data_IF_954217101160
#
_entry.id   IF_954217101160
#
_cell.length_a   1.000
_cell.length_b   1.000
_cell.length_c   1.000
_cell.angle_alpha   90.00
_cell.angle_beta   90.00
_cell.angle_gamma   90.00
#
_symmetry.space_group_name_H-M   'P 1'
#
loop_
_entity.id
_entity.type
_entity.pdbx_description
1 polymer ?
#
# COMPACT_ATOMS: atom_id res chain seq x y z
N UNK A 1 -6.04 -12.87 -17.79
CA UNK A 1 -6.74 -11.56 -17.23
C UNK A 1 -5.89 -10.27 -17.26
N UNK A 2 -6.64 -9.32 -17.70
CA UNK A 2 -5.39 -8.21 -18.19
C UNK A 2 -5.70 -7.00 -16.62
N UNK A 3 -4.52 -6.17 -16.66
CA UNK A 3 -4.81 -5.38 -14.88
C UNK A 3 -4.75 -3.75 -15.48
N UNK A 4 -5.67 -3.65 -17.19
CA UNK A 4 -5.46 -2.47 -17.50
C UNK A 4 -7.42 -2.66 -17.80
N UNK A 5 -8.01 -3.86 -17.48
CA UNK A 5 -9.48 -4.13 -17.51
C UNK A 5 -10.01 -3.41 -15.49
N UNK A 6 -9.21 -4.13 -14.76
CA UNK A 6 -9.50 -3.97 -13.42
C UNK A 6 -8.83 -1.83 -12.93
N UNK A 7 -7.93 -1.75 -13.82
CA UNK A 7 -7.77 -0.32 -14.11
C UNK A 7 -9.00 0.91 -13.93
N UNK A 8 -9.37 -0.12 -14.96
CA UNK A 8 -10.72 0.74 -15.59
C UNK A 8 -12.17 0.93 -14.59
N UNK A 9 -11.92 -0.29 -14.40
CA UNK A 9 -13.14 -1.13 -13.35
C UNK A 9 -13.32 -0.20 -11.60
N UNK A 10 -11.88 0.12 -11.29
CA UNK A 10 -11.71 0.79 -10.15
C UNK A 10 -12.30 2.24 -10.48
N UNK A 11 -11.68 3.03 -11.81
CA UNK A 11 -11.64 4.53 -11.99
C UNK A 11 -13.43 4.55 -12.02
N UNK A 12 -13.85 3.63 -12.65
CA UNK A 12 -15.52 3.63 -12.92
C UNK A 12 -16.05 3.62 -12.01
N UNK A 13 -16.01 2.70 -10.53
CA UNK A 13 -16.87 2.42 -9.37
C UNK A 13 -16.23 2.92 -8.40
N UNK A 14 -15.13 3.61 -8.24
CA UNK A 14 -14.90 4.17 -7.34
C UNK A 14 -15.37 5.24 -6.30
N UNK A 15 -16.12 6.30 -6.80
CA UNK A 15 -17.33 7.13 -6.45
C UNK A 15 -18.78 6.87 -6.61
N UNK A 16 -18.88 5.80 -6.93
CA UNK A 16 -20.06 5.01 -7.27
C UNK A 16 -20.47 3.91 -6.22
N UNK A 17 -19.38 3.38 -5.45
CA UNK A 17 -19.43 2.32 -4.67
C UNK A 17 -18.77 2.84 -3.33
N UNK A 18 -19.39 3.37 -2.22
CA UNK A 18 -18.71 3.74 -1.50
C UNK A 18 -18.04 2.53 -0.46
N UNK A 19 -18.15 1.03 -0.60
CA UNK A 19 -17.75 0.00 -0.02
C UNK A 19 -15.77 0.01 -0.70
N UNK A 20 -16.25 0.19 -2.10
CA UNK A 20 -15.19 0.21 -2.83
C UNK A 20 -13.67 1.54 -2.42
N UNK A 21 -14.42 2.64 -2.06
CA UNK A 21 -13.13 3.86 -1.65
C UNK A 21 -12.86 3.33 -0.22
N UNK A 22 -13.45 2.82 0.69
CA UNK A 22 -12.78 2.27 1.98
C UNK A 22 -12.51 0.90 1.87
N UNK A 23 -13.10 0.35 1.13
CA UNK A 23 -11.96 -1.17 0.87
C UNK A 23 -10.84 -0.40 0.18
N UNK A 24 -10.76 0.34 -0.99
CA UNK A 24 -8.85 0.96 -1.20
C UNK A 24 -8.15 1.30 -0.15
N UNK A 25 -9.21 2.40 0.46
CA UNK A 25 -8.22 3.05 1.83
C UNK A 25 -7.80 1.56 2.43
N UNK A 26 -8.39 0.91 3.09
CA UNK A 26 -8.05 0.18 3.83
C UNK A 26 -6.95 -1.08 3.66
N UNK A 27 -6.70 -0.80 2.37
CA UNK A 27 -5.32 -1.75 1.78
C UNK A 27 -4.14 -1.51 1.54
N UNK A 28 -3.14 -1.94 1.14
CA UNK A 28 -1.94 -1.10 0.95
C UNK A 28 -1.97 -0.60 -0.07
N UNK A 29 -3.06 0.33 -1.59
CA UNK A 29 -3.33 0.94 -2.02
C UNK A 29 -2.52 0.53 -3.76
N UNK A 30 -2.18 1.15 -4.39
CA UNK A 30 -1.25 0.81 -5.83
C UNK A 30 -0.13 1.50 -5.63
N UNK A 31 1.04 0.29 -6.39
CA UNK A 31 2.21 0.69 -6.27
C UNK A 31 2.48 2.06 -6.68
N UNK A 32 3.60 2.64 -7.37
CA UNK A 32 3.59 4.13 -8.05
C UNK A 32 3.43 3.55 -9.54
N UNK A 33 3.89 2.42 -9.94
CA UNK A 33 4.02 2.44 -11.41
C UNK A 33 2.16 2.21 -11.59
N UNK A 34 1.76 1.46 -10.79
CA UNK A 34 0.26 0.95 -11.43
C UNK A 34 -0.45 2.14 -11.19
N UNK A 35 -0.17 2.96 -10.16
CA UNK A 35 -1.35 4.19 -9.84
C UNK A 35 -1.00 5.40 -10.96
N UNK A 36 0.58 5.02 -12.21
CA UNK A 36 0.84 6.21 -12.97
C UNK A 36 0.15 5.48 -13.78
N UNK A 37 -0.10 4.17 -13.67
CA UNK A 37 -0.59 3.32 -15.07
C UNK A 37 -2.17 3.53 -15.10
N UNK A 38 -3.29 3.73 -14.38
CA UNK A 38 -4.36 3.60 -14.11
C UNK A 38 -4.64 5.23 -14.30
N UNK A 39 -4.25 6.02 -13.41
CA UNK A 39 -4.55 7.67 -13.68
C UNK A 39 -4.56 8.02 -15.23
N UNK A 40 -3.49 7.44 -15.80
CA UNK A 40 -3.62 7.57 -17.59
C UNK A 40 -4.62 7.07 -18.16
N UNK A 41 -5.36 6.58 -17.46
CA UNK A 41 -6.47 5.51 -17.90
C UNK A 41 -7.88 6.70 -17.65
N UNK A 42 -7.37 7.40 -16.36
CA UNK A 42 -8.88 8.35 -16.16
C UNK A 42 -8.96 9.31 -17.24
N UNK A 43 -10.58 8.87 -18.02
CA UNK A 43 -11.44 9.99 -18.56
C UNK A 43 -12.02 11.03 -17.74
N UNK A 44 -12.16 10.92 -16.78
CA UNK A 44 -12.93 11.61 -15.65
C UNK A 44 -11.90 12.38 -14.40
N UNK A 45 -11.88 13.82 -14.78
CA UNK A 45 -11.47 14.52 -13.37
C UNK A 45 -11.56 13.55 -12.05
N UNK A 46 -12.61 13.82 -11.88
CA UNK A 46 -13.16 13.33 -10.53
C UNK A 46 -13.02 12.23 -10.31
N UNK A 47 -13.01 11.51 -11.11
CA UNK A 47 -12.58 9.58 -10.57
C UNK A 47 -10.67 9.63 -10.61
N UNK A 48 -9.99 10.40 -11.35
CA UNK A 48 -8.76 10.89 -11.30
C UNK A 48 -8.50 11.66 -9.99
N UNK A 49 -9.03 12.41 -9.69
CA UNK A 49 -8.84 13.02 -8.08
C UNK A 49 -9.25 12.25 -6.87
N UNK A 50 -10.30 11.64 -7.29
CA UNK A 50 -10.93 10.44 -5.85
C UNK A 50 -9.54 9.46 -5.71
N UNK A 51 -9.18 9.09 -6.78
CA UNK A 51 -8.03 7.65 -6.49
C UNK A 51 -7.08 8.45 -6.33
N UNK A 52 -6.37 9.83 -6.73
CA UNK A 52 -5.10 10.28 -5.97
C UNK A 52 -5.14 10.65 -4.46
N UNK A 53 -6.42 10.95 -4.24
CA UNK A 53 -7.01 11.22 -2.62
C UNK A 53 -7.16 10.18 -1.64
N UNK A 54 -7.86 8.89 -2.24
CA UNK A 54 -7.83 7.67 -1.72
C UNK A 54 -6.52 6.79 -1.24
N UNK A 55 -5.53 7.10 -2.66
CA UNK A 55 -4.05 6.51 -2.51
C UNK A 55 -3.56 7.66 -1.38
N UNK A 56 -3.61 9.11 -1.80
CA UNK A 56 -2.90 9.73 -0.79
C UNK A 56 -2.92 9.77 0.85
N UNK A 57 -3.82 9.10 1.14
CA UNK A 57 -4.68 8.23 2.27
C UNK A 57 -3.73 6.89 2.86
N UNK A 58 -3.53 6.27 2.33
CA UNK A 58 -3.09 4.96 2.15
C UNK A 58 -1.45 5.19 2.38
N UNK A 59 -0.80 6.03 1.86
CA UNK A 59 0.61 6.70 1.97
C UNK A 59 1.06 7.61 3.15
N UNK A 60 -0.29 8.29 3.63
CA UNK A 60 0.30 9.06 4.87
C UNK A 60 0.11 7.86 5.96
N UNK A 61 -0.73 7.00 5.75
CA UNK A 61 -0.48 5.97 6.71
C UNK A 61 0.73 5.37 6.98
N UNK A 62 1.09 5.18 6.20
CA UNK A 62 2.06 3.36 5.73
C UNK A 62 3.67 4.97 6.08
N UNK A 63 3.54 5.73 5.55
CA UNK A 63 4.78 6.57 6.17
C UNK A 63 4.72 7.03 7.35
N UNK A 64 3.76 7.43 8.36
CA UNK A 64 3.40 6.93 9.85
C UNK A 64 3.62 5.66 10.49
N UNK A 65 3.62 4.54 9.78
CA UNK A 65 4.18 3.52 10.32
C UNK A 65 5.35 3.31 9.92
N UNK A 66 5.86 3.42 8.85
CA UNK A 66 7.64 3.76 8.35
C UNK A 66 8.47 4.66 9.77
N UNK A 67 7.59 5.78 10.20
CA UNK A 67 8.44 6.37 11.07
C UNK A 67 8.76 5.67 12.51
N UNK A 68 7.54 5.40 12.47
CA UNK A 68 7.44 4.50 14.13
C UNK A 68 8.02 3.24 14.26
N UNK A 69 8.59 2.58 13.02
CA UNK A 69 9.20 1.63 12.61
C UNK A 69 10.71 2.33 12.96
N UNK A 70 11.38 2.84 12.20
CA UNK A 70 12.63 3.84 12.18
C UNK A 70 12.79 4.02 14.31
N UNK A 71 11.73 4.96 14.61
CA UNK A 71 11.84 5.38 16.07
C UNK A 71 12.31 3.71 16.60
N UNK A 72 11.90 2.90 16.37
CA UNK A 72 11.84 1.44 16.97
C UNK A 72 12.53 0.88 17.16
N UNK A 73 13.78 1.04 15.71
CA UNK A 73 14.90 0.47 15.59
C UNK A 73 15.91 1.65 16.03
N UNK A 74 15.75 2.29 17.12
CA UNK A 74 16.86 3.20 17.99
C UNK A 74 17.04 2.59 19.20
N UNK A 75 18.34 1.95 19.49
CA UNK A 75 18.20 1.02 20.68
C UNK A 75 17.58 1.93 21.89
N UNK A 76 17.42 2.89 22.31
CA UNK A 76 16.87 3.16 23.63
C UNK A 76 15.02 2.96 23.45
N UNK A 77 14.54 2.52 22.48
CA UNK A 77 13.23 2.09 22.71
C UNK A 77 13.58 0.29 22.43
N UNK A 78 14.41 -0.42 22.58
CA UNK A 78 14.14 -1.79 22.22
C UNK A 78 13.68 -2.51 23.23
N UNK A 79 12.75 -1.83 24.14
CA UNK A 79 11.93 -2.49 24.91
C UNK A 79 10.38 -2.82 24.53
N UNK A 80 10.22 -1.99 23.23
CA UNK A 80 8.72 -1.61 23.08
C UNK A 80 8.46 -2.77 21.87
N UNK A 81 7.53 -3.06 21.90
CA UNK A 81 7.11 -4.10 20.64
C UNK A 81 6.44 -4.01 19.62
N UNK A 82 7.05 -4.14 18.46
CA UNK A 82 6.06 -3.86 17.40
C UNK A 82 4.78 -4.19 16.82
N UNK A 83 4.25 -3.44 16.43
CA UNK A 83 2.74 -3.64 16.27
C UNK A 83 2.61 -3.50 14.61
N UNK A 84 1.06 -2.87 13.75
CA UNK A 84 1.44 -2.59 12.41
C UNK A 84 2.79 -2.05 11.66
N UNK A 85 3.43 -1.79 11.84
CA UNK A 85 4.97 -0.79 11.37
C UNK A 85 5.60 -1.78 11.32
N UNK A 86 5.49 -3.35 11.60
CA UNK A 86 6.62 -4.52 12.03
C UNK A 86 7.00 -4.42 10.39
N UNK A 87 6.36 -4.29 9.90
CA UNK A 87 6.59 -4.80 8.16
C UNK A 87 6.17 -3.52 6.82
N UNK A 88 6.83 -2.69 8.08
CA UNK A 88 6.47 -1.08 6.73
C UNK A 88 7.25 -0.79 6.41
N UNK A 89 8.22 -1.27 6.52
CA UNK A 89 9.73 -0.81 5.17
C UNK A 89 9.51 -2.03 4.27
N UNK A 90 8.99 -3.49 4.13
CA UNK A 90 8.79 -4.13 3.19
C UNK A 90 7.23 -3.54 2.41
N UNK A 91 6.12 -2.89 2.70
CA UNK A 91 5.65 -2.27 1.77
C UNK A 91 5.54 -0.81 1.13
N UNK A 92 6.71 -0.09 2.38
CA UNK A 92 6.76 0.77 1.78
C UNK A 92 8.09 0.15 0.36
N UNK A 93 8.97 -0.78 0.31
CA UNK A 93 9.68 -1.35 -0.93
C UNK A 93 8.78 -1.44 -1.79
N UNK A 94 7.66 -2.15 -1.89
CA UNK A 94 6.76 -2.99 -2.44
C UNK A 94 5.87 -1.62 -3.50
N UNK A 95 5.99 -0.87 -2.56
CA UNK A 95 4.83 0.80 -3.20
C UNK A 95 5.47 0.80 -3.96
N UNK A 96 6.97 1.11 -3.50
CA UNK A 96 7.72 1.77 -4.72
C UNK A 96 8.37 1.21 -5.74
N UNK A 97 8.63 0.01 -5.64
CA UNK A 97 9.50 -1.26 -6.90
C UNK A 97 7.88 -1.84 -7.67
N UNK A 98 7.10 -1.74 -7.15
CA UNK A 98 5.93 -3.17 -7.27
C UNK A 98 6.51 -4.07 -6.34
N UNK A 99 5.16 -4.71 -5.97
CA UNK A 99 5.59 -6.09 -5.38
C UNK A 99 5.89 -7.00 -6.07
N UNK A 100 7.44 -7.46 -6.04
CA UNK A 100 7.50 -8.65 -6.28
C UNK A 100 6.63 -10.20 -6.29
N UNK A 101 6.37 -10.98 -7.48
CA UNK A 101 6.11 -12.07 -7.38
C UNK A 101 5.97 -12.86 -6.18
N UNK A 102 5.53 -13.16 -5.07
CA UNK A 102 5.66 -13.80 -3.91
C UNK A 102 6.29 -15.27 -4.39
N UNK A 103 7.02 -15.39 -4.79
CA UNK A 103 8.17 -16.77 -4.78
C UNK A 103 7.54 -17.24 -2.79
N UNK A 104 7.10 -18.15 -3.23
CA UNK A 104 7.01 -18.77 -1.74
C UNK A 104 7.86 -19.48 -0.68
N UNK A 105 8.25 -17.94 0.10
CA UNK A 105 9.30 -18.43 0.72
C UNK A 105 8.85 -17.49 2.02
N UNK A 106 8.82 -18.63 3.15
CA UNK A 106 8.55 -18.01 4.60
C UNK A 106 7.09 -18.57 5.40
N UNK A 107 7.00 -19.84 5.61
CA UNK A 107 6.79 -20.37 6.84
C UNK A 107 7.75 -20.71 7.60
N UNK A 108 9.18 -20.09 7.72
CA UNK A 108 10.63 -20.09 7.75
C UNK A 108 11.47 -18.94 8.54
N UNK A 109 10.61 -17.88 8.68
CA UNK A 109 11.93 -17.30 9.44
C UNK A 109 11.43 -16.70 10.50
N UNK A 110 10.08 -17.32 11.75
CA UNK A 110 10.19 -16.75 13.05
C UNK A 110 11.31 -17.80 13.57
N UNK A 111 12.20 -18.71 13.87
CA UNK A 111 12.57 -20.02 14.63
C UNK A 111 14.00 -19.24 14.10
N UNK A 112 15.51 -18.38 13.91
CA UNK A 112 16.27 -18.57 14.77
C UNK A 112 16.99 -16.75 15.01
N UNK A 113 16.63 -16.62 16.01
CA UNK A 113 17.33 -15.44 16.64
C UNK A 113 17.93 -16.28 18.12
N UNK A 114 18.67 -16.44 18.95
CA UNK A 114 19.03 -17.01 20.40
C UNK A 114 19.41 -15.76 21.55
#
# INVERSE_FOLDING_TARGET
MNEGHYANILLKYLLEIPELDEAFRGSDGLCLTHLGNTLARARSRSAAAALVDAQRSVLQRLDGELSEFIRKNDHRFRHERFGAEEDAWLRALETVSGAAPRRGHDAALTQALP
#
